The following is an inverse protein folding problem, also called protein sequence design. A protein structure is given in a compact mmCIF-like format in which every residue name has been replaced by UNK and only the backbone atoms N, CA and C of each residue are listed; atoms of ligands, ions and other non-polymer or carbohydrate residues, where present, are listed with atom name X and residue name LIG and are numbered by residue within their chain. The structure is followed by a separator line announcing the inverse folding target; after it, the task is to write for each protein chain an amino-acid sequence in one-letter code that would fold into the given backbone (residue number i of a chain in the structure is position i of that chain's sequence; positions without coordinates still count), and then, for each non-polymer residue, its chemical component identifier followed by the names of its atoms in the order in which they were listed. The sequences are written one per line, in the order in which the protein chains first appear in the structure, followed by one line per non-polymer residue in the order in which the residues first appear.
data_IF_899287373133
#
_entry.id   IF_899287373133
#
_cell.length_a   1.000
_cell.length_b   1.000
_cell.length_c   1.000
_cell.angle_alpha   90.00
_cell.angle_beta   90.00
_cell.angle_gamma   90.00
#
_symmetry.space_group_name_H-M   'P 1'
#
loop_
_entity.id
_entity.type
_entity.pdbx_description
1 polymer ?
#
# COMPACT_ATOMS: atom_id res chain seq x y z
N UNK A 1 -60.10 7.65 -20.42
CA UNK A 1 -58.92 8.85 -19.77
C UNK A 1 -59.58 9.68 -19.33
N UNK A 2 -61.16 9.73 -18.91
CA UNK A 2 -61.47 10.73 -18.00
C UNK A 2 -61.30 10.86 -16.58
N UNK A 3 -60.96 9.40 -16.27
CA UNK A 3 -60.66 9.34 -14.84
C UNK A 3 -58.64 9.57 -14.59
N UNK A 4 -58.21 9.62 -15.65
CA UNK A 4 -56.52 9.82 -15.13
C UNK A 4 -56.25 10.98 -14.41
N UNK A 5 -57.18 12.22 -14.84
CA UNK A 5 -57.20 13.32 -14.03
C UNK A 5 -57.09 13.29 -12.94
N UNK A 6 -58.56 13.21 -12.65
CA UNK A 6 -58.89 12.71 -10.89
C UNK A 6 -57.29 11.94 -10.32
N UNK A 7 -57.44 10.74 -10.70
CA UNK A 7 -56.88 9.89 -10.12
C UNK A 7 -55.12 10.60 -9.88
N UNK A 8 -54.26 11.17 -10.70
CA UNK A 8 -53.28 12.35 -10.73
C UNK A 8 -53.35 13.13 -9.58
N UNK A 9 -54.41 13.51 -9.91
CA UNK A 9 -54.43 14.77 -8.70
C UNK A 9 -54.16 14.28 -7.04
N UNK A 10 -55.02 13.10 -7.44
CA UNK A 10 -55.46 12.50 -5.59
C UNK A 10 -53.99 12.02 -5.43
N UNK A 11 -53.27 11.44 -6.10
CA UNK A 11 -52.00 10.97 -6.40
C UNK A 11 -51.22 11.89 -5.71
N UNK A 12 -50.72 13.35 -6.50
CA UNK A 12 -50.14 14.18 -6.25
C UNK A 12 -50.43 14.61 -4.93
N UNK A 13 -51.55 14.99 -4.64
CA UNK A 13 -51.63 15.38 -3.00
C UNK A 13 -51.40 14.37 -1.84
N UNK A 14 -51.54 13.14 -2.25
CA UNK A 14 -51.12 11.96 -1.21
C UNK A 14 -49.33 11.79 -1.24
N UNK A 15 -49.29 12.22 -1.85
CA UNK A 15 -47.83 12.03 -2.61
C UNK A 15 -47.21 13.19 -1.58
N UNK A 16 -47.64 14.47 -1.35
CA UNK A 16 -47.33 15.90 -1.22
C UNK A 16 -47.45 15.87 0.20
N UNK A 17 -48.64 15.23 1.21
CA UNK A 17 -48.89 15.10 2.03
C UNK A 17 -48.04 14.12 3.13
N UNK A 18 -48.12 12.75 2.60
CA UNK A 18 -46.88 12.25 2.65
C UNK A 18 -45.27 12.67 2.81
N UNK A 19 -44.85 13.00 1.82
CA UNK A 19 -43.23 13.36 1.76
C UNK A 19 -43.41 15.22 3.37
N UNK A 20 -44.47 15.35 3.36
CA UNK A 20 -44.34 16.40 4.47
C UNK A 20 -44.28 15.84 6.26
N UNK A 21 -44.97 14.86 6.37
CA UNK A 21 -45.32 14.08 7.41
C UNK A 21 -44.05 12.36 7.74
N UNK A 22 -43.74 12.02 6.60
CA UNK A 22 -43.28 10.42 6.86
C UNK A 22 -42.00 10.42 6.09
N UNK A 23 -40.99 9.91 5.97
CA UNK A 23 -39.73 9.29 5.08
C UNK A 23 -40.69 8.23 4.27
N UNK A 24 -40.18 7.99 3.18
CA UNK A 24 -40.18 7.09 2.21
C UNK A 24 -40.26 5.72 2.65
N UNK A 25 -41.07 4.72 2.78
CA UNK A 25 -41.02 3.49 3.57
C UNK A 25 -39.96 2.79 3.21
N UNK A 26 -39.17 3.54 1.86
CA UNK A 26 -38.20 2.33 1.66
C UNK A 26 -37.15 2.91 2.01
N UNK A 27 -36.92 4.40 2.50
CA UNK A 27 -35.96 5.33 3.01
C UNK A 27 -35.72 5.04 4.83
N UNK A 28 -37.14 4.42 4.95
CA UNK A 28 -37.85 3.33 6.70
C UNK A 28 -36.92 2.63 7.07
N UNK A 29 -37.07 1.33 5.81
CA UNK A 29 -36.55 0.26 5.79
C UNK A 29 -34.43 0.53 5.87
N UNK A 30 -34.14 1.24 5.08
CA UNK A 30 -32.51 1.57 4.88
C UNK A 30 -32.04 1.70 5.97
N UNK A 31 -32.84 3.09 6.71
CA UNK A 31 -32.60 3.82 8.24
C UNK A 31 -32.70 2.69 9.40
N UNK A 32 -33.49 1.33 9.23
CA UNK A 32 -33.75 0.83 10.64
C UNK A 32 -32.88 0.00 9.78
N UNK A 33 -32.49 -1.18 8.77
CA UNK A 33 -31.55 -1.66 8.37
C UNK A 33 -30.32 -1.15 8.78
N UNK A 34 -29.63 0.50 8.63
CA UNK A 34 -28.48 0.92 8.68
C UNK A 34 -27.41 0.20 7.59
N UNK A 35 -28.63 0.12 6.25
CA UNK A 35 -27.38 -0.55 4.95
C UNK A 35 -26.89 0.91 4.56
N UNK A 36 -25.60 0.85 4.25
CA UNK A 36 -24.24 1.88 3.74
C UNK A 36 -25.17 2.38 2.42
N UNK A 37 -25.81 3.37 3.01
CA UNK A 37 -26.44 4.41 2.17
C UNK A 37 -25.59 5.65 2.56
N UNK A 38 -25.76 6.36 1.59
CA UNK A 38 -25.14 7.92 1.85
C UNK A 38 -26.48 8.82 1.44
N UNK A 39 -26.51 9.44 3.21
CA UNK A 39 -28.03 9.94 3.34
C UNK A 39 -28.49 11.14 2.31
N UNK A 40 -29.31 11.89 2.06
CA UNK A 40 -29.85 12.83 0.92
C UNK A 40 -29.05 14.38 1.92
N UNK A 41 -28.12 14.89 1.63
CA UNK A 41 -28.29 16.25 2.21
C UNK A 41 -29.39 17.53 1.51
N UNK A 42 -29.88 17.28 2.61
CA UNK A 42 -30.79 18.67 1.86
C UNK A 42 -30.85 19.75 2.04
N UNK A 43 -30.76 20.18 0.64
CA UNK A 43 -30.02 21.58 0.52
C UNK A 43 -30.77 22.84 1.41
N UNK A 44 -30.55 23.07 2.20
CA UNK A 44 -31.16 24.52 2.98
C UNK A 44 -30.73 24.12 4.38
N UNK A 45 -30.01 23.19 4.75
CA UNK A 45 -29.95 23.31 6.52
C UNK A 45 -28.56 24.25 6.28
N UNK A 46 -28.47 25.24 6.82
CA UNK A 46 -27.23 25.99 6.61
C UNK A 46 -25.60 26.06 6.78
N UNK A 47 -25.60 24.77 7.42
CA UNK A 47 -24.27 24.37 8.57
C UNK A 47 -23.39 23.43 7.64
N UNK A 48 -24.13 23.10 5.89
CA UNK A 48 -22.85 22.03 5.33
C UNK A 48 -22.40 23.12 4.43
N UNK A 49 -22.86 24.38 4.15
CA UNK A 49 -22.23 25.42 3.15
C UNK A 49 -20.47 25.46 3.30
N UNK A 50 -20.65 25.68 5.32
CA UNK A 50 -19.44 26.25 5.82
C UNK A 50 -18.11 24.61 5.89
N UNK A 51 -18.15 23.74 5.09
CA UNK A 51 -17.47 22.43 5.12
C UNK A 51 -17.08 22.10 4.45
N UNK A 52 -15.90 21.97 4.37
CA UNK A 52 -15.00 21.59 2.71
C UNK A 52 -14.19 20.49 2.98
N UNK A 53 -13.52 20.11 1.99
CA UNK A 53 -13.27 19.15 1.51
C UNK A 53 -11.98 18.96 2.52
N UNK A 54 -11.24 20.01 2.66
CA UNK A 54 -9.90 19.99 3.96
C UNK A 54 -10.42 19.68 4.98
N UNK A 55 -11.50 20.31 5.89
CA UNK A 55 -12.09 20.05 7.47
C UNK A 55 -12.16 18.28 7.00
N UNK A 56 -12.63 17.36 6.69
CA UNK A 56 -12.62 16.24 6.79
C UNK A 56 -11.63 14.61 6.02
N UNK A 57 -11.04 15.47 4.64
CA UNK A 57 -10.39 15.06 4.29
C UNK A 57 -8.89 14.17 5.16
N UNK A 58 -8.42 12.77 5.17
CA UNK A 58 -7.27 12.16 5.61
C UNK A 58 -5.91 13.14 5.14
N UNK A 59 -5.40 13.89 5.93
CA UNK A 59 -4.10 14.15 5.91
C UNK A 59 -2.80 13.07 5.93
N UNK A 60 -3.15 12.02 6.51
CA UNK A 60 -1.69 10.81 7.21
C UNK A 60 -2.19 10.36 5.66
N UNK A 61 -1.08 10.76 4.36
CA UNK A 61 -1.19 10.53 3.38
C UNK A 61 -0.09 8.85 2.91
N UNK A 62 -0.26 7.66 2.74
CA UNK A 62 0.53 6.61 1.79
C UNK A 62 0.99 6.84 0.53
N UNK A 63 1.68 7.79 0.14
CA UNK A 63 2.04 7.85 -1.48
C UNK A 63 3.57 7.39 -1.25
N UNK A 64 3.39 7.25 -2.86
CA UNK A 64 4.28 7.18 -4.07
C UNK A 64 5.29 7.83 -4.37
N UNK A 65 6.67 8.18 -4.23
CA UNK A 65 7.18 8.99 -5.21
C UNK A 65 7.24 8.09 -6.66
N UNK A 66 8.12 9.47 -7.30
CA UNK A 66 8.17 8.85 -8.80
C UNK A 66 10.01 7.37 -8.52
N UNK A 67 10.67 8.62 -8.06
CA UNK A 67 12.13 8.05 -7.42
C UNK A 67 12.16 6.95 -6.51
N UNK A 68 10.81 6.10 -6.19
CA UNK A 68 10.93 5.28 -5.10
C UNK A 68 11.98 3.74 -5.33
N UNK A 69 12.17 3.31 -3.80
CA UNK A 69 12.86 2.08 -4.28
C UNK A 69 11.86 1.12 -3.66
N UNK A 70 12.44 -0.34 -4.11
CA UNK A 70 11.92 -1.06 -3.97
C UNK A 70 11.59 -1.41 -2.13
N UNK A 71 12.33 -0.97 -0.97
CA UNK A 71 12.19 -1.46 0.28
C UNK A 71 11.02 0.12 0.70
N UNK A 72 11.05 1.17 0.19
CA UNK A 72 9.43 1.79 0.21
C UNK A 72 8.33 1.21 0.10
N UNK A 73 8.38 0.48 -1.22
CA UNK A 73 7.25 -0.25 -1.90
C UNK A 73 6.76 -1.16 -0.83
N UNK A 74 7.54 -2.44 -0.56
CA UNK A 74 7.64 -3.10 0.65
C UNK A 74 7.36 -2.53 1.91
N UNK A 75 7.59 -1.60 2.26
CA UNK A 75 7.33 -0.72 3.64
C UNK A 75 5.49 -0.22 3.55
N UNK A 76 5.09 0.29 2.43
CA UNK A 76 4.03 0.83 2.11
C UNK A 76 3.03 -0.44 2.23
N UNK A 77 3.75 -1.73 1.30
CA UNK A 77 2.47 -2.57 0.94
C UNK A 77 2.48 -3.53 2.42
N UNK A 78 3.10 -3.37 3.63
CA UNK A 78 2.98 -4.38 4.83
C UNK A 78 2.70 -3.66 5.77
N UNK A 79 2.93 -2.34 5.88
CA UNK A 79 2.22 -0.85 6.31
C UNK A 79 0.52 -0.28 6.12
N UNK A 80 0.02 -1.05 5.05
CA UNK A 80 -0.93 -0.19 4.50
C UNK A 80 -1.78 -1.32 4.15
N UNK A 81 -3.09 -1.15 3.82
CA UNK A 81 -4.34 -2.06 3.66
C UNK A 81 -5.15 -1.59 2.72
N UNK A 82 -4.17 -0.08 1.52
CA UNK A 82 -4.83 0.21 0.36
C UNK A 82 -4.35 -0.79 -0.85
N UNK A 83 -6.04 -0.39 -1.33
CA UNK A 83 -5.92 -1.43 -2.59
C UNK A 83 -5.33 -0.53 -3.76
N UNK A 84 -5.11 0.55 -3.70
CA UNK A 84 -4.48 1.75 -4.88
C UNK A 84 -3.65 2.74 -3.60
N UNK A 85 -2.34 3.40 -4.34
CA UNK A 85 -2.12 4.39 -3.98
C UNK A 85 -1.60 5.39 -4.90
N UNK A 86 -1.56 6.97 -4.02
CA UNK A 86 -1.21 7.93 -5.49
C UNK A 86 0.20 7.75 -5.20
N UNK A 87 0.37 7.91 -7.15
CA UNK A 87 2.32 8.03 -7.42
C UNK A 87 2.03 9.90 -7.36
N UNK A 88 3.39 10.06 -6.71
CA UNK A 88 3.58 12.01 -6.86
C UNK A 88 4.73 11.45 -7.35
N UNK A 89 5.30 13.14 -7.87
CA UNK A 89 6.50 13.33 -8.63
C UNK A 89 7.97 13.12 -7.77
N UNK A 90 7.75 14.03 -6.85
CA UNK A 90 8.51 13.85 -5.89
C UNK A 90 8.31 14.30 -4.44
N UNK A 91 8.82 13.79 -3.40
CA UNK A 91 8.41 13.59 -2.00
C UNK A 91 8.16 15.41 -1.33
N UNK A 92 8.63 16.01 -2.01
CA UNK A 92 8.93 17.71 -1.61
C UNK A 92 7.16 18.42 -2.12
N UNK A 93 7.64 18.55 -3.66
CA UNK A 93 6.66 18.59 -4.49
C UNK A 93 5.06 17.96 -4.65
N UNK A 94 4.93 16.98 -4.58
CA UNK A 94 3.88 16.01 -4.16
C UNK A 94 2.70 16.12 -5.16
N UNK A 95 3.27 16.68 -6.45
CA UNK A 95 2.09 16.68 -7.16
C UNK A 95 1.74 15.39 -7.76
N UNK A 96 0.25 15.13 -8.06
CA UNK A 96 -0.32 13.40 -7.98
C UNK A 96 -0.40 13.82 -9.35
N UNK A 97 0.79 12.79 -9.87
CA UNK A 97 0.55 12.19 -11.43
C UNK A 97 -0.31 10.83 -11.95
N UNK A 98 -1.11 9.98 -10.20
CA UNK A 98 -1.97 9.48 -10.80
C UNK A 98 -1.74 8.50 -9.87
N UNK A 99 -2.31 7.13 -9.91
CA UNK A 99 -2.07 6.18 -9.16
C UNK A 99 -2.34 4.30 -9.98
N UNK A 100 -1.34 3.50 -9.05
CA UNK A 100 -1.15 2.03 -8.83
C UNK A 100 -1.66 1.21 -7.93
N UNK A 101 -2.29 0.31 -8.63
CA UNK A 101 -3.00 -0.46 -8.01
C UNK A 101 -1.89 -1.49 -6.81
N UNK A 102 -2.45 -1.99 -5.75
CA UNK A 102 -1.66 -2.59 -4.93
C UNK A 102 -1.05 -3.94 -5.59
N UNK A 103 -1.93 -4.66 -6.45
CA UNK A 103 -1.28 -5.57 -7.14
C UNK A 103 -0.38 -5.48 -7.91
N UNK A 104 -0.53 -4.77 -8.78
CA UNK A 104 0.79 -4.42 -9.97
C UNK A 104 1.90 -3.77 -8.76
N UNK A 105 2.56 -3.35 -7.72
CA UNK A 105 3.45 -3.07 -7.22
C UNK A 105 3.51 -4.62 -6.33
N UNK A 106 2.95 -5.05 -5.81
CA UNK A 106 3.09 -6.81 -5.52
C UNK A 106 3.83 -7.67 -6.46
N UNK A 107 3.14 -7.48 -7.61
CA UNK A 107 3.90 -8.15 -8.78
C UNK A 107 5.38 -7.72 -8.97
N UNK A 108 5.69 -6.29 -8.99
CA UNK A 108 6.90 -5.82 -9.36
C UNK A 108 7.92 -6.59 -7.94
N UNK A 109 7.35 -6.33 -6.72
CA UNK A 109 8.56 -7.01 -5.71
C UNK A 109 8.45 -8.27 -5.87
N UNK A 110 7.38 -8.99 -6.13
CA UNK A 110 7.78 -10.42 -6.58
C UNK A 110 8.47 -11.23 -7.23
N UNK A 111 8.57 -10.33 -8.62
CA UNK A 111 9.58 -10.36 -9.62
C UNK A 111 10.75 -10.07 -9.22
N UNK A 112 11.23 -8.82 -8.78
CA UNK A 112 12.64 -8.78 -7.86
C UNK A 112 13.03 -9.43 -7.28
N UNK A 113 12.22 -9.88 -6.24
CA UNK A 113 12.22 -11.45 -5.21
C UNK A 113 11.89 -12.55 -5.82
N UNK A 114 12.05 -12.76 -7.02
CA UNK A 114 11.95 -13.85 -7.46
C UNK A 114 12.97 -15.12 -7.40
N UNK A 115 12.38 -16.96 -6.80
CA UNK A 115 12.95 -17.64 -6.07
C UNK A 115 14.22 -17.93 -7.28
N UNK A 116 13.81 -17.70 -8.74
CA UNK A 116 14.73 -17.78 -9.62
C UNK A 116 16.17 -16.87 -9.84
N UNK A 117 15.73 -15.61 -9.59
CA UNK A 117 17.06 -14.58 -9.33
C UNK A 117 17.71 -15.26 -7.62
N UNK A 118 16.88 -15.14 -7.01
CA UNK A 118 17.67 -16.19 -5.50
C UNK A 118 18.68 -17.13 -5.98
N UNK A 119 18.36 -18.23 -6.82
CA UNK A 119 18.32 -19.10 -6.62
C UNK A 119 19.70 -18.76 -7.69
N UNK A 120 19.76 -18.71 -8.92
CA UNK A 120 21.25 -18.07 -9.90
C UNK A 120 22.16 -16.96 -8.84
N UNK A 121 21.70 -16.59 -8.21
CA UNK A 121 22.72 -15.86 -7.24
C UNK A 121 23.86 -17.10 -6.03
N UNK A 122 22.83 -17.63 -5.49
CA UNK A 122 22.91 -19.20 -5.04
C UNK A 122 23.92 -19.91 -6.09
N UNK A 123 24.03 -19.92 -7.09
CA UNK A 123 24.74 -20.64 -8.49
C UNK A 123 25.99 -20.21 -8.67
N UNK A 124 25.96 -18.97 -8.73
CA UNK A 124 27.06 -17.79 -9.11
C UNK A 124 27.85 -17.98 -7.83
N UNK A 125 27.60 -17.81 -6.39
CA UNK A 125 28.23 -17.66 -5.25
C UNK A 125 29.22 -19.20 -5.03
N UNK A 126 28.36 -20.13 -5.45
CA UNK A 126 29.36 -21.48 -5.37
C UNK A 126 29.84 -21.72 -6.14
N UNK A 127 30.09 -21.19 -7.52
CA UNK A 127 31.32 -21.01 -8.51
C UNK A 127 31.97 -20.24 -8.37
N UNK A 128 31.71 -19.31 -7.73
CA UNK A 128 32.48 -17.63 -7.10
C UNK A 128 33.87 -18.28 -5.92
N UNK A 129 32.86 -18.98 -5.15
CA UNK A 129 33.65 -19.81 -3.80
C UNK A 129 34.47 -21.19 -4.52
N UNK A 130 34.75 -21.78 -5.46
CA UNK A 130 35.30 -22.62 -6.30
C UNK A 130 36.31 -22.09 -6.69
N UNK A 131 36.65 -20.47 -7.14
CA UNK A 131 37.40 -19.88 -7.69
C UNK A 131 38.10 -19.37 -6.60
N UNK A 132 37.90 -19.30 -5.72
CA UNK A 132 38.54 -18.20 -4.77
C UNK A 132 39.70 -18.99 -3.94
N UNK A 133 40.07 -20.43 -3.97
CA UNK A 133 41.60 -20.72 -3.52
C UNK A 133 41.88 -20.27 -4.13
N UNK A 134 43.01 -19.62 -4.00
CA UNK A 134 44.58 -19.17 -4.02
C UNK A 134 45.23 -20.13 -4.52
N UNK A 135 45.80 -20.64 -5.58
CA UNK A 135 47.04 -21.27 -6.26
C UNK A 135 48.25 -20.70 -5.81
N UNK A 136 49.26 -21.23 -4.65
CA UNK A 136 50.49 -20.94 -4.35
C UNK A 136 51.07 -22.68 -4.22
N UNK A 137 51.87 -22.87 -5.11
CA UNK A 137 52.93 -24.02 -5.06
C UNK A 137 53.08 -24.81 -6.30
N UNK A 138 54.16 -24.23 -7.90
CA UNK A 138 54.26 -25.40 -8.43
C UNK A 138 55.10 -26.26 -7.61
N UNK A 139 54.53 -27.66 -8.50
CA UNK A 139 55.95 -28.41 -9.35
C UNK A 139 55.55 -29.67 -9.23
N UNK A 140 56.25 -30.42 -10.99
CA UNK A 140 54.98 -31.37 -11.85
C UNK A 140 55.45 -32.45 -11.79
N UNK A 141 54.52 -33.78 -12.49
CA UNK A 141 55.20 -34.34 -13.16
C UNK A 141 54.16 -35.17 -13.92
N UNK A 142 54.59 -35.37 -15.12
CA UNK A 142 53.76 -36.23 -16.32
C UNK A 142 52.94 -37.41 -15.98
N UNK A 143 51.82 -37.54 -16.80
CA UNK A 143 51.58 -39.06 -17.06
C UNK A 143 49.98 -39.03 -16.93
N UNK A 144 49.50 -39.53 -17.86
CA UNK A 144 47.91 -40.50 -18.26
C UNK A 144 48.65 -42.08 -18.39
N UNK A 145 47.77 -43.11 -18.71
CA UNK A 145 46.32 -43.33 -19.02
C UNK A 145 45.92 -44.52 -17.76
N UNK A 146 44.63 -44.73 -18.02
CA UNK A 146 44.01 -46.15 -18.07
C UNK A 146 44.01 -46.86 -16.93
N UNK A 147 42.70 -47.04 -15.98
CA UNK A 147 42.27 -48.57 -16.29
C UNK A 147 41.02 -48.48 -15.40
N UNK A 148 40.17 -49.28 -15.58
CA UNK A 148 38.67 -49.39 -14.68
C UNK A 148 38.63 -50.83 -14.43
N UNK A 149 38.77 -51.98 -13.91
CA UNK A 149 37.05 -51.81 -13.09
C UNK A 149 37.19 -52.58 -11.52
N UNK A 150 36.41 -52.76 -11.24
CA UNK A 150 35.72 -53.65 -10.05
C UNK A 150 35.37 -53.30 -8.14
N UNK A 151 34.13 -53.81 -8.14
CA UNK A 151 34.26 -54.47 -6.52
C UNK A 151 35.32 -55.24 -5.99
N UNK A 152 35.06 -55.16 -4.52
CA UNK A 152 34.09 -56.29 -3.89
C UNK A 152 33.91 -56.31 -2.96
N UNK A 153 32.52 -57.43 -2.23
CA UNK A 153 31.56 -57.86 -1.61
C UNK A 153 31.89 -57.32 0.22
N UNK A 154 30.91 -57.06 1.22
CA UNK A 154 30.29 -57.31 2.09
C UNK A 154 31.37 -58.26 3.05
N UNK A 155 31.96 -57.72 3.73
CA UNK A 155 32.48 -58.36 4.84
C UNK A 155 31.65 -57.41 6.48
N UNK A 156 30.47 -58.24 6.85
CA UNK A 156 29.91 -57.40 7.82
C UNK A 156 30.88 -57.80 9.18
N UNK A 157 31.22 -56.94 9.97
CA UNK A 157 31.61 -56.78 11.63
C UNK A 157 30.30 -55.59 12.22
N UNK A 158 29.51 -56.52 12.88
CA UNK A 158 29.11 -55.69 13.92
C UNK A 158 29.76 -54.68 15.09
N UNK A 159 29.48 -53.86 15.75
CA UNK A 159 30.11 -53.28 16.84
C UNK A 159 30.54 -51.58 17.11
N UNK A 160 29.14 -51.07 17.26
CA UNK A 160 29.43 -49.73 18.27
C UNK A 160 30.29 -48.58 17.91
N UNK A 161 29.54 -48.11 17.75
CA UNK A 161 30.39 -45.94 17.68
C UNK A 161 29.67 -45.38 16.25
N UNK A 162 28.57 -45.06 16.03
CA UNK A 162 27.88 -44.28 15.68
C UNK A 162 26.74 -43.42 16.51
N UNK A 163 27.35 -42.70 17.71
CA UNK A 163 26.39 -41.78 17.93
C UNK A 163 27.39 -40.00 18.38
N UNK A 164 28.68 -39.86 17.91
CA UNK A 164 29.78 -38.93 17.88
C UNK A 164 29.48 -38.21 16.47
N UNK A 165 29.25 -38.63 15.29
CA UNK A 165 29.22 -37.93 13.78
C UNK A 165 28.64 -37.85 13.32
N UNK A 166 26.95 -37.98 13.91
CA UNK A 166 25.79 -37.54 13.24
C UNK A 166 25.40 -35.66 14.22
N UNK A 167 25.65 -35.77 15.13
CA UNK A 167 25.94 -34.27 15.31
C UNK A 167 27.19 -33.05 15.15
N UNK A 168 27.94 -33.21 14.68
CA UNK A 168 28.83 -32.76 14.28
C UNK A 168 28.26 -32.36 12.97
N UNK A 169 27.48 -33.87 12.14
CA UNK A 169 27.22 -33.23 10.63
C UNK A 169 25.87 -32.40 10.67
N UNK A 170 24.93 -32.29 11.86
CA UNK A 170 23.51 -31.98 11.70
C UNK A 170 24.08 -30.48 12.42
N UNK A 171 25.14 -30.27 13.25
CA UNK A 171 25.63 -29.28 13.72
C UNK A 171 26.37 -28.30 12.06
N UNK A 172 26.98 -29.00 11.78
CA UNK A 172 27.72 -28.30 10.45
C UNK A 172 26.91 -28.02 9.25
N UNK A 173 25.69 -28.66 8.99
CA UNK A 173 24.30 -28.41 8.58
C UNK A 173 23.71 -27.07 9.00
N UNK A 174 23.85 -27.09 10.02
CA UNK A 174 22.83 -25.81 10.65
C UNK A 174 24.15 -24.44 10.75
N UNK A 175 24.77 -24.80 10.95
CA UNK A 175 25.80 -23.37 10.47
C UNK A 175 26.02 -23.05 8.80
N UNK A 176 25.95 -24.15 8.10
CA UNK A 176 25.83 -23.72 6.48
C UNK A 176 24.63 -23.41 6.16
N UNK A 177 23.76 -23.35 7.13
CA UNK A 177 22.20 -23.30 6.47
C UNK A 177 22.12 -21.86 7.34
N UNK A 178 22.24 -21.58 7.98
CA UNK A 178 22.34 -20.19 8.99
C UNK A 178 22.98 -19.34 7.42
N UNK A 179 24.54 -19.36 7.36
CA UNK A 179 25.13 -18.93 6.34
C UNK A 179 24.53 -18.28 5.26
N UNK A 180 23.87 -19.17 3.99
CA UNK A 180 23.31 -19.53 3.05
C UNK A 180 21.57 -18.40 3.48
N UNK A 181 21.49 -18.26 4.23
CA UNK A 181 19.96 -17.80 5.05
C UNK A 181 20.19 -16.33 4.82
N UNK A 182 21.79 -15.71 5.21
CA UNK A 182 22.14 -14.22 6.31
C UNK A 182 22.43 -14.12 4.31
N UNK A 183 22.95 -15.17 3.59
CA UNK A 183 23.39 -14.25 2.40
C UNK A 183 21.97 -14.10 1.39
N UNK A 184 21.49 -14.76 1.49
CA UNK A 184 19.74 -14.60 1.23
C UNK A 184 19.41 -13.44 1.40
N UNK A 185 19.31 -13.36 2.54
CA UNK A 185 19.13 -11.56 3.44
C UNK A 185 19.67 -10.30 2.93
N UNK A 186 20.69 -10.65 2.98
CA UNK A 186 21.64 -9.52 2.27
C UNK A 186 21.66 -9.18 1.05
N UNK A 187 21.37 -10.16 0.15
CA UNK A 187 21.35 -10.48 -1.34
C UNK A 187 19.89 -9.36 -1.16
N UNK A 188 18.80 -9.45 -0.59
CA UNK A 188 17.69 -8.96 -0.88
C UNK A 188 17.32 -7.90 -0.22
N UNK A 189 17.92 -7.25 0.79
CA UNK A 189 18.16 -5.78 1.30
C UNK A 189 19.10 -5.44 0.08
N UNK A 190 20.62 -6.26 -0.73
CA UNK A 190 20.99 -5.11 -1.60
C UNK A 190 19.51 -5.01 -3.49
N UNK A 191 18.91 -5.90 -3.54
CA UNK A 191 17.89 -5.72 -4.33
C UNK A 191 16.95 -4.79 -3.69
N UNK A 192 16.34 -4.37 -2.69
CA UNK A 192 15.33 -3.68 -2.02
C UNK A 192 15.90 -2.21 -2.35
N UNK A 193 17.29 -2.16 -2.49
CA UNK A 193 18.16 -0.58 -2.58
C UNK A 193 17.85 0.27 -3.93
N UNK A 194 17.29 -0.84 -4.50
CA UNK A 194 17.24 -0.47 -6.20
C UNK A 194 16.10 0.25 -6.58
N UNK A 195 16.27 1.02 -7.59
CA UNK A 195 15.24 1.87 -7.95
C UNK A 195 13.95 1.44 -8.56
N UNK A 196 12.84 1.49 -8.19
CA UNK A 196 11.67 0.78 -9.17
C UNK A 196 11.45 1.61 -10.69
N UNK A 197 11.36 0.74 -11.46
CA UNK A 197 11.00 0.92 -12.79
C UNK A 197 9.39 1.50 -12.78
N UNK A 198 8.32 2.57 -12.20
CA UNK A 198 7.15 2.42 -12.47
C UNK A 198 6.90 2.89 -13.99
N UNK A 199 7.74 3.35 -14.72
CA UNK A 199 7.29 3.36 -16.11
C UNK A 199 6.50 2.35 -17.03
N UNK A 200 7.22 0.92 -16.34
CA UNK A 200 6.66 -0.50 -16.82
C UNK A 200 5.21 -0.77 -16.34
N UNK A 201 4.95 0.09 -15.19
CA UNK A 201 3.55 -0.37 -14.86
C UNK A 201 2.23 0.49 -15.18
N UNK A 202 0.97 -0.32 -15.66
CA UNK A 202 -0.12 0.48 -15.76
C UNK A 202 -0.38 1.98 -14.45
N UNK A 203 0.01 2.69 -14.67
CA UNK A 203 -0.50 4.19 -14.05
C UNK A 203 -1.83 4.32 -14.70
N UNK A 204 -2.52 4.50 -13.95
CA UNK A 204 -3.93 5.34 -13.89
C UNK A 204 -3.73 6.34 -13.90
N UNK A 205 -3.89 7.76 -15.00
CA UNK A 205 -3.07 8.79 -14.82
C UNK A 205 -4.43 9.94 -15.19
N UNK A 206 -5.67 9.67 -14.76
CA UNK A 206 -6.56 10.32 -14.19
C UNK A 206 -7.29 9.59 -12.98
N UNK A 207 -6.79 9.66 -12.18
CA UNK A 207 -7.87 9.01 -10.70
C UNK A 207 -9.05 10.54 -9.94
N UNK A 208 -9.85 10.37 -9.85
CA UNK A 208 -11.36 11.76 -9.47
C UNK A 208 -10.24 12.72 -8.35
N UNK A 209 -10.04 14.38 -8.65
CA UNK A 209 -9.26 14.95 -7.91
C UNK A 209 -10.42 15.85 -7.37
N UNK A 210 -10.17 16.03 -6.42
CA UNK A 210 -11.00 16.82 -5.68
C UNK A 210 -10.32 18.26 -5.01
N UNK A 211 -10.94 19.47 -5.36
CA UNK A 211 -10.28 20.48 -4.68
C UNK A 211 -9.96 20.49 -3.42
N UNK A 212 -9.27 21.43 -2.92
CA UNK A 212 -9.05 21.36 -1.29
C UNK A 212 -10.25 22.21 -0.52
N UNK A 213 -10.65 23.31 -1.79
CA UNK A 213 -12.02 24.33 -1.27
C UNK A 213 -13.27 24.06 -2.16
N UNK A 214 -13.37 22.52 -2.08
CA UNK A 214 -14.83 22.02 -2.58
C UNK A 214 -15.56 21.94 -1.64
N UNK A 215 -16.61 22.85 -1.30
CA UNK A 215 -17.81 22.03 -0.01
C UNK A 215 -18.30 20.84 0.01
N UNK A 216 -18.71 20.33 0.96
CA UNK A 216 -19.50 19.08 1.19
C UNK A 216 -20.23 18.72 0.47
N UNK A 217 -21.26 19.80 -0.32
CA UNK A 217 -22.64 19.30 -1.30
C UNK A 217 -21.66 18.80 -2.45
N UNK A 218 -20.54 19.64 -3.00
CA UNK A 218 -19.83 19.23 -4.22
C UNK A 218 -19.15 18.45 -3.92
N UNK A 219 -18.57 17.77 -3.38
CA UNK A 219 -17.92 15.96 -2.81
C UNK A 219 -19.15 15.66 -2.94
N UNK A 220 -19.98 15.87 -2.24
CA UNK A 220 -21.44 14.58 -2.35
C UNK A 220 -21.77 14.36 -3.42
N UNK A 221 -22.65 15.14 -4.02
CA UNK A 221 -22.74 15.19 -5.82
C UNK A 221 -21.92 14.66 -6.27
N UNK A 222 -20.30 14.85 -6.66
CA UNK A 222 -19.68 13.88 -7.10
C UNK A 222 -19.24 12.69 -7.25
N UNK A 223 -19.71 12.47 -5.64
CA UNK A 223 -19.23 11.13 -5.11
C UNK A 223 -20.60 10.31 -5.65
N UNK A 224 -21.64 10.88 -5.20
CA UNK A 224 -23.15 9.80 -6.00
C UNK A 224 -23.48 10.19 -7.45
N UNK A 225 -23.14 10.79 -8.15
CA UNK A 225 -23.14 10.90 -9.60
C UNK A 225 -22.26 10.18 -9.95
N UNK A 226 -20.91 9.83 -9.65
CA UNK A 226 -19.64 9.43 -10.08
C UNK A 226 -19.48 8.01 -9.35
N UNK A 227 -20.05 7.57 -8.39
CA UNK A 227 -20.54 6.10 -7.71
C UNK A 227 -18.56 6.32 -7.22
N UNK A 228 -18.15 7.00 -7.19
CA UNK A 228 -16.97 6.90 -6.20
C UNK A 228 -16.77 6.38 -4.71
N UNK A 229 -15.80 5.71 -4.64
CA UNK A 229 -15.45 5.48 -3.26
C UNK A 229 -14.56 5.91 -2.65
N UNK A 230 -13.40 6.50 -3.47
CA UNK A 230 -12.51 7.50 -2.80
C UNK A 230 -11.91 8.72 -4.11
N UNK A 231 -11.45 9.52 -3.17
CA UNK A 231 -11.15 10.37 -4.46
C UNK A 231 -9.80 11.50 -3.36
N UNK A 232 -8.99 11.91 -4.74
CA UNK A 232 -8.00 12.08 -4.01
C UNK A 232 -8.02 13.88 -3.93
N UNK A 233 -7.89 14.85 -2.98
CA UNK A 233 -7.82 15.95 -2.83
C UNK A 233 -5.94 16.57 -2.67
N UNK A 234 -6.26 17.53 -3.87
CA UNK A 234 -4.96 18.23 -4.36
C UNK A 234 -5.45 19.90 -4.35
N UNK A 235 -4.18 20.43 -4.04
CA UNK A 235 -4.17 22.28 -3.86
C UNK A 235 -3.35 22.25 -5.13
N UNK A 236 -3.04 23.06 -6.24
CA UNK A 236 -2.43 23.34 -7.01
C UNK A 236 -1.71 22.13 -7.55
N UNK A 237 -2.62 21.30 -7.77
CA UNK A 237 -1.87 19.70 -8.40
C UNK A 237 -1.27 19.15 -7.50
N UNK A 238 -1.07 19.64 -5.83
CA UNK A 238 -0.33 18.63 -4.78
C UNK A 238 -1.12 17.70 -3.97
N UNK A 239 -0.73 16.75 -3.90
CA UNK A 239 -1.48 15.80 -3.19
C UNK A 239 -1.63 16.13 -1.76
N UNK A 240 -2.78 16.51 -1.00
CA UNK A 240 -3.00 16.96 0.44
C UNK A 240 -4.13 16.06 1.27
N UNK A 241 -4.59 15.22 0.51
CA UNK A 241 -5.34 14.74 1.34
C UNK A 241 -6.19 13.32 0.32
N UNK A 242 -6.99 12.46 1.12
CA UNK A 242 -7.99 11.56 0.55
C UNK A 242 -9.46 11.67 0.83
N UNK A 243 -10.15 11.36 0.71
CA UNK A 243 -11.33 11.55 0.91
C UNK A 243 -11.90 10.15 0.23
N UNK A 244 -12.47 9.40 1.43
CA UNK A 244 -13.52 7.97 1.08
C UNK A 244 -14.82 8.00 1.35
N UNK A 245 -15.78 7.24 0.62
CA UNK A 245 -16.80 7.65 1.21
C UNK A 245 -17.53 6.97 2.71
N UNK A 246 -16.52 6.84 3.45
CA UNK A 246 -16.57 6.65 5.22
C UNK A 246 -16.46 7.71 5.10
N UNK A 247 -15.43 8.60 5.30
CA UNK A 247 -14.91 10.47 5.56
C UNK A 247 -16.31 10.89 5.31
N UNK A 248 -16.72 10.88 4.26
CA UNK A 248 -17.52 11.80 3.55
C UNK A 248 -19.17 11.59 4.10
N UNK A 249 -19.29 10.14 4.51
CA UNK A 249 -20.79 9.72 5.17
C UNK A 249 -20.44 10.45 6.76
N UNK A 250 -19.26 10.20 7.56
CA UNK A 250 -19.15 11.03 8.90
C UNK A 250 -19.52 11.98 8.41
N UNK A 251 -18.99 12.78 7.94
CA UNK A 251 -19.30 14.63 7.69
C UNK A 251 -20.54 14.81 7.71
N UNK A 252 -21.18 13.82 6.61
CA UNK A 252 -22.60 14.43 6.62
C UNK A 252 -23.11 14.46 7.22
N UNK A 253 -23.27 12.90 8.16
CA UNK A 253 -23.68 13.08 9.71
C UNK A 253 -23.81 13.78 10.48
N UNK A 254 -22.31 14.02 10.55
CA UNK A 254 -21.99 15.17 11.50
C UNK A 254 -22.40 16.16 11.12
N UNK A 255 -22.47 16.92 10.13
CA UNK A 255 -23.21 17.99 9.33
C UNK A 255 -25.13 17.74 9.93
N UNK A 256 -25.67 16.99 9.58
CA UNK A 256 -26.73 16.88 9.79
C UNK A 256 -27.11 16.65 11.58
N UNK A 257 -26.09 16.21 12.17
CA UNK A 257 -26.75 16.23 13.82
C UNK A 257 -25.96 17.69 14.34
N UNK A 258 -25.26 18.46 13.54
CA UNK A 258 -25.08 19.50 14.87
C UNK A 258 -23.66 19.56 14.87
N UNK A 259 -23.02 18.24 15.11
CA UNK A 259 -22.17 17.65 15.97
C UNK A 259 -20.44 17.83 14.72
N UNK A 260 -20.47 18.41 14.08
CA UNK A 260 -19.27 17.96 12.83
C UNK A 260 -17.86 18.74 13.66
N UNK A 261 -16.79 17.98 13.59
CA UNK A 261 -15.61 18.47 13.91
C UNK A 261 -14.58 18.61 13.20
N UNK A 262 -14.09 19.81 12.84
CA UNK A 262 -13.00 19.82 11.67
C UNK A 262 -11.29 18.75 11.95
N UNK A 263 -11.24 18.14 11.37
CA UNK A 263 -9.81 17.26 11.18
C UNK A 263 -8.49 18.07 11.27
N UNK A 264 -7.92 17.98 12.31
CA UNK A 264 -7.14 18.92 12.19
C UNK A 264 -5.96 18.19 11.65
N UNK A 265 -5.66 19.18 10.61
CA UNK A 265 -4.30 18.84 9.92
C UNK A 265 -3.08 18.51 11.11
N UNK A 266 -2.51 17.18 10.71
CA UNK A 266 -1.17 17.22 11.70
C UNK A 266 -0.39 17.95 10.90
N UNK A 267 0.15 19.11 11.97
CA UNK A 267 1.36 19.90 11.10
C UNK A 267 2.68 18.89 11.33
N UNK A 268 3.35 18.87 9.76
CA UNK A 268 4.69 18.22 9.81
C UNK A 268 4.94 19.45 9.69
N UNK A 269 5.30 20.50 10.78
CA UNK A 269 6.48 21.72 10.78
C UNK A 269 6.73 22.31 12.48
N UNK A 270 7.43 20.98 13.08
CA UNK A 270 8.34 21.18 13.79
C UNK A 270 9.48 21.08 13.81
N UNK A 271 10.86 21.67 13.25
CA UNK A 271 11.81 21.77 13.10
C UNK A 271 12.36 22.25 14.51
N UNK A 272 12.86 21.46 15.62
CA UNK A 272 13.39 21.65 16.53
C UNK A 272 14.48 22.82 15.90
N UNK A 273 14.04 24.01 16.47
CA UNK A 273 15.32 25.02 16.56
C UNK A 273 15.91 24.73 18.15
N UNK A 274 17.15 24.19 17.89
CA UNK A 274 18.24 24.16 19.15
C UNK A 274 17.88 25.54 20.01
N UNK A 275 18.20 25.45 21.20
CA UNK A 275 18.47 26.94 21.59
C UNK A 275 19.76 26.92 21.25
N UNK A 276 20.55 27.73 20.73
CA UNK A 276 21.70 28.57 20.61
C UNK A 276 22.47 28.54 22.59
N UNK A 277 23.36 28.19 23.24
CA UNK A 277 24.37 28.63 24.08
C UNK A 277 25.54 29.64 23.90
N UNK A 278 24.70 30.76 23.31
CA UNK A 278 25.79 31.82 23.95
C UNK A 278 25.49 33.06 23.20
N UNK A 279 24.80 33.66 24.51
CA UNK A 279 24.55 35.01 25.02
C UNK A 279 25.15 35.31 26.19
N UNK A 280 26.55 35.92 25.78
CA UNK A 280 27.50 36.24 27.00
C UNK A 280 26.90 37.83 26.33
N UNK A 281 26.48 38.34 27.88
CA UNK A 281 26.05 39.51 27.56
C UNK A 281 27.44 40.75 28.61
N UNK A 282 28.45 41.40 28.23
CA UNK A 282 28.33 42.24 28.79
C UNK A 282 27.77 43.32 29.29
#
# INVERSE_FOLDING_TARGET
MSHVLPVLIAVLVANALSQRCQPSFFDGIIIVKKLPYLPKLSVGKSGAHDIYAEDFMVTDLKFLPRDCRYKDVRGLLKSSGLKQFPLVDTQESRILLGSIRRKHLAKLLSEQLSTEKRFQYLLHQSEVSSIAEPLLGEDGALGSPEEKPEMPRAVTKQGDGQSLKEEEQSAQLSVKMKDVRHLVEEWECQQLQGLVRLEELPIDPAPYRLLEKETLYQCYDLFNLLGLRTAYVTNMGQLVGVVSLRELKAAVEGSVKGTFAKRQPHDEGQVEGDPDPNGSSA
#
